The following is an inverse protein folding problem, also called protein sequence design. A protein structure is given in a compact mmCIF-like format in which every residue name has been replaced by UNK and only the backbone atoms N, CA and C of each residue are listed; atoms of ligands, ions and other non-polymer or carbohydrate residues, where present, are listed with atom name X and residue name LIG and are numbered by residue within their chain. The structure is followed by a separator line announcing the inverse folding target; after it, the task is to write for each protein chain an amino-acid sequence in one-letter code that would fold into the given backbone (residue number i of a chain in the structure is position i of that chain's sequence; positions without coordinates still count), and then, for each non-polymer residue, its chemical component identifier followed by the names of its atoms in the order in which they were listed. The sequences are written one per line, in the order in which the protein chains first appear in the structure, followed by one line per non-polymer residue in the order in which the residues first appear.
data_IF_098033399533
#
_entry.id   IF_098033399533
#
_cell.length_a   1.000
_cell.length_b   1.000
_cell.length_c   1.000
_cell.angle_alpha   90.00
_cell.angle_beta   90.00
_cell.angle_gamma   90.00
#
_symmetry.space_group_name_H-M   'P 1'
#
loop_
_entity.id
_entity.type
_entity.pdbx_description
1 polymer ?
#
# COMPACT_ATOMS: atom_id res chain seq x y z
N UNK A 1 -7.23 -1.85 6.39
CA UNK A 1 -8.03 -0.94 6.54
C UNK A 1 -8.56 -0.40 4.91
N UNK A 2 -9.36 -0.66 4.72
CA UNK A 2 -9.55 -0.38 3.20
C UNK A 2 -8.91 0.89 2.33
N UNK A 3 -8.25 1.31 1.46
CA UNK A 3 -7.86 2.69 1.14
C UNK A 3 -8.01 2.73 -0.38
N UNK A 4 -8.81 3.68 -0.77
CA UNK A 4 -8.78 4.54 -1.77
C UNK A 4 -8.15 5.40 -2.29
N UNK A 5 -6.58 4.80 -2.88
CA UNK A 5 -5.75 5.61 -3.44
C UNK A 5 -5.93 6.99 -3.82
N UNK A 6 -6.95 6.97 -4.87
CA UNK A 6 -7.16 7.62 -5.76
C UNK A 6 -7.82 9.28 -5.24
N UNK A 7 -8.15 9.01 -3.94
CA UNK A 7 -9.02 9.89 -3.24
C UNK A 7 -7.92 11.40 -3.10
N UNK A 8 -8.24 12.90 -3.22
CA UNK A 8 -7.54 13.88 -3.63
C UNK A 8 -7.00 14.02 -2.10
N UNK A 9 -7.50 13.45 -1.24
CA UNK A 9 -6.84 13.89 0.21
C UNK A 9 -5.22 13.01 0.53
N UNK A 10 -5.17 11.60 -0.10
CA UNK A 10 -4.26 11.39 -0.69
C UNK A 10 -2.80 11.85 -1.27
N UNK A 11 -3.35 12.87 -1.68
CA UNK A 11 -2.32 13.88 -2.86
C UNK A 11 -0.79 14.22 -2.40
N UNK A 12 -1.13 14.47 -1.06
CA UNK A 12 -0.04 15.23 -0.72
C UNK A 12 0.03 14.51 1.13
N UNK A 13 -0.66 13.44 1.14
CA UNK A 13 -0.12 12.48 2.49
C UNK A 13 1.00 11.82 1.96
N UNK A 14 1.91 12.43 3.07
CA UNK A 14 3.48 11.34 3.56
C UNK A 14 3.78 10.49 3.50
N UNK A 15 2.87 9.59 4.58
CA UNK A 15 2.75 8.74 5.48
C UNK A 15 2.27 7.38 4.71
N UNK A 16 2.89 6.47 5.16
CA UNK A 16 2.91 5.03 4.74
C UNK A 16 1.27 4.81 3.95
N UNK A 17 1.28 3.42 2.94
CA UNK A 17 0.05 3.31 3.00
C UNK A 17 -0.67 2.32 4.35
N UNK A 18 0.18 1.41 5.06
CA UNK A 18 -0.83 1.16 6.47
C UNK A 18 0.69 1.44 7.17
N UNK A 19 0.79 1.82 8.58
CA UNK A 19 1.33 2.35 9.76
C UNK A 19 2.29 0.63 10.41
N UNK A 20 3.14 0.24 10.20
CA UNK A 20 3.47 -0.91 10.90
C UNK A 20 3.39 -2.20 9.96
N UNK A 21 3.16 -1.74 8.73
CA UNK A 21 3.65 -2.93 7.55
C UNK A 21 5.07 -2.96 6.94
N UNK A 22 5.79 -3.64 6.98
CA UNK A 22 6.59 -3.93 6.52
C UNK A 22 7.01 -4.44 5.21
N UNK A 23 5.92 -4.45 3.98
CA UNK A 23 6.38 -4.70 2.49
C UNK A 23 7.03 -3.59 2.42
N UNK A 24 7.44 -4.07 0.73
CA UNK A 24 7.68 -2.49 -0.06
C UNK A 24 7.47 -0.91 0.01
N UNK A 25 5.89 -1.39 -0.43
CA UNK A 25 5.21 -0.33 -0.45
C UNK A 25 5.16 0.57 0.38
N UNK A 26 5.01 -0.20 1.68
CA UNK A 26 4.80 0.83 3.07
C UNK A 26 6.13 1.14 3.72
N UNK A 27 7.29 0.47 3.35
CA UNK A 27 8.83 1.06 3.89
C UNK A 27 9.28 2.39 3.30
N UNK A 28 8.95 2.33 1.45
CA UNK A 28 9.76 3.05 1.02
C UNK A 28 9.40 4.03 0.21
N UNK A 29 8.00 4.21 0.33
CA UNK A 29 6.92 4.85 -0.43
C UNK A 29 5.73 5.65 0.67
N UNK A 30 5.20 6.73 -0.17
CA UNK A 30 3.82 7.44 0.57
C UNK A 30 2.83 7.34 -0.13
N UNK A 31 1.92 7.35 0.50
CA UNK A 31 0.53 6.86 -0.29
C UNK A 31 0.71 8.33 -1.37
N UNK A 32 0.97 9.35 -1.35
CA UNK A 32 1.03 10.25 -2.31
C UNK A 32 1.67 9.87 -3.40
N UNK A 33 2.95 9.49 -3.53
CA UNK A 33 3.58 8.99 -4.20
C UNK A 33 2.70 7.35 -4.75
N UNK A 34 2.44 6.75 -4.55
CA UNK A 34 1.50 5.65 -4.87
C UNK A 34 0.14 6.03 -5.86
N UNK A 35 -0.26 6.99 -5.54
CA UNK A 35 -1.26 7.91 -5.87
C UNK A 35 -1.37 8.57 -7.07
N UNK A 36 -0.22 9.36 -7.31
CA UNK A 36 0.41 9.99 -8.30
C UNK A 36 0.98 8.68 -9.43
N UNK A 37 1.55 7.56 -9.31
CA UNK A 37 1.83 6.39 -10.20
C UNK A 37 0.23 5.79 -10.67
N UNK A 38 -0.70 6.27 -9.67
CA UNK A 38 -1.88 5.29 -10.09
C UNK A 38 -2.30 6.84 -11.13
N UNK A 39 -2.26 7.78 -11.00
CA UNK A 39 -3.06 8.75 -12.05
C UNK A 39 -2.18 8.63 -13.30
N UNK A 40 -0.91 8.60 -13.24
CA UNK A 40 0.54 8.31 -14.05
C UNK A 40 0.05 7.28 -15.19
N UNK A 41 -1.08 6.18 -14.66
CA UNK A 41 -1.29 4.89 -15.33
C UNK A 41 0.16 4.37 -15.21
N UNK A 42 1.42 4.16 -14.39
CA UNK A 42 2.69 3.77 -14.60
C UNK A 42 2.23 2.34 -14.23
N UNK A 43 2.77 1.23 -14.41
CA UNK A 43 2.98 -0.06 -13.86
C UNK A 43 3.32 -0.60 -12.25
N UNK A 44 4.33 0.54 -12.10
CA UNK A 44 4.66 0.53 -10.66
C UNK A 44 3.88 0.60 -9.67
N UNK A 45 2.63 1.19 -9.61
CA UNK A 45 1.78 1.45 -9.14
C UNK A 45 1.00 0.20 -9.05
N UNK A 46 0.43 -0.90 -9.80
CA UNK A 46 0.06 -2.21 -9.68
C UNK A 46 0.89 -2.62 -8.95
N UNK A 47 2.39 -2.81 -9.36
CA UNK A 47 3.62 -3.83 -8.32
C UNK A 47 3.40 -3.54 -6.97
N UNK A 48 3.64 -2.26 -6.71
CA UNK A 48 3.37 -1.72 -4.92
C UNK A 48 2.13 -1.90 -4.68
N UNK A 49 1.00 -1.79 -5.41
CA UNK A 49 -0.24 -1.98 -4.40
C UNK A 49 -0.47 -3.55 -4.02
N UNK A 50 -0.05 -4.63 -5.58
CA UNK A 50 0.20 -5.59 -5.14
C UNK A 50 1.12 -6.42 -4.12
N UNK A 51 2.28 -6.04 -4.17
CA UNK A 51 3.09 -6.12 -3.12
C UNK A 51 2.46 -5.59 -1.29
N UNK A 52 1.64 -4.82 -1.55
CA UNK A 52 1.08 -4.40 0.06
C UNK A 52 -0.27 -5.30 0.55
N UNK A 53 -0.81 -6.16 -0.68
CA UNK A 53 -1.75 -6.74 -0.88
C UNK A 53 -1.51 -7.84 -0.61
N UNK A 54 -0.39 -8.26 -0.70
CA UNK A 54 0.07 -9.94 -0.68
C UNK A 54 0.76 -10.14 0.78
N UNK A 55 1.35 -8.90 1.06
CA UNK A 55 1.53 -8.60 2.31
C UNK A 55 0.39 -8.90 3.40
N UNK A 56 -0.48 -7.75 3.63
CA UNK A 56 -1.69 -8.52 3.91
C UNK A 56 -2.39 -9.57 4.43
N UNK A 57 -2.70 -10.26 2.91
CA UNK A 57 -2.88 -11.54 3.23
C UNK A 57 -2.27 -12.63 3.64
N UNK A 58 -0.99 -12.87 4.08
CA UNK A 58 0.23 -12.91 4.36
C UNK A 58 0.15 -13.12 5.78
N UNK A 59 0.19 -11.95 6.23
CA UNK A 59 -0.08 -11.92 7.94
C UNK A 59 -1.37 -11.88 8.87
N UNK A 60 -2.16 -12.32 7.63
CA UNK A 60 -3.89 -11.97 7.96
C UNK A 60 -3.77 -14.02 7.92
N UNK A 61 -3.15 -14.50 7.31
CA UNK A 61 -2.62 -16.14 7.33
C UNK A 61 -2.13 -16.46 8.29
N UNK A 62 -1.03 -15.94 8.96
CA UNK A 62 -0.61 -16.00 9.70
C UNK A 62 -1.11 -16.00 11.10
N UNK A 63 -2.39 -14.92 11.10
CA UNK A 63 -2.94 -14.74 12.30
C UNK A 63 -3.96 -15.85 12.48
N UNK A 64 -4.50 -16.06 11.30
CA UNK A 64 -5.81 -17.12 11.69
C UNK A 64 -4.62 -18.22 11.65
N UNK A 65 -3.79 -18.94 11.72
CA UNK A 65 -2.91 -20.13 12.08
C UNK A 65 -2.58 -20.37 13.78
N UNK A 66 -2.60 -18.79 14.54
CA UNK A 66 -2.91 -19.13 15.41
C UNK A 66 -0.91 -19.20 15.96
N UNK A 67 -0.03 -18.83 15.46
CA UNK A 67 1.28 -17.93 15.52
C UNK A 67 1.15 -16.34 15.89
#
# INVERSE_FOLDING_TARGET
KHLYIMDDKYCRDGGPIEEGCDCEACKNHSRAYLQHLFRMNDPAAMRLATAHNLRFFGRLMERLRGK
#
